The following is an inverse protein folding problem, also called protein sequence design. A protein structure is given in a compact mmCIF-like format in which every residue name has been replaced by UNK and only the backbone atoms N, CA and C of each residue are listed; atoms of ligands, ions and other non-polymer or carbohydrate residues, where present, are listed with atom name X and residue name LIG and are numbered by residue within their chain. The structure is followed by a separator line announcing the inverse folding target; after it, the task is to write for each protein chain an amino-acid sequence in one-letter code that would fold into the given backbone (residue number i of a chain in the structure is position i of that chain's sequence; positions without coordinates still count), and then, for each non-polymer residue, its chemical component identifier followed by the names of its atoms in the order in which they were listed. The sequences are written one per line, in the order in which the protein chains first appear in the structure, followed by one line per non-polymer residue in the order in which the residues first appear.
data_IF_781783293408
#
_entry.id   IF_781783293408
#
_cell.length_a   1.000
_cell.length_b   1.000
_cell.length_c   1.000
_cell.angle_alpha   90.00
_cell.angle_beta   90.00
_cell.angle_gamma   90.00
#
_symmetry.space_group_name_H-M   'P 1'
#
loop_
_entity.id
_entity.type
_entity.pdbx_description
1 polymer ?
#
# COMPACT_ATOMS: atom_id res chain seq x y z
N UNK A 1 33.37 -17.49 7.71
CA UNK A 1 32.44 -16.78 9.01
C UNK A 1 31.66 -16.23 8.19
N UNK A 2 30.48 -16.31 8.15
CA UNK A 2 29.30 -15.22 7.61
C UNK A 2 29.57 -14.39 7.82
N UNK A 3 29.89 -12.58 7.41
CA UNK A 3 28.87 -11.25 8.08
C UNK A 3 27.69 -11.81 8.26
N UNK A 4 27.65 -11.06 9.53
CA UNK A 4 26.46 -10.49 10.03
C UNK A 4 25.67 -9.63 9.16
N UNK A 5 26.07 -9.06 7.82
CA UNK A 5 25.73 -8.49 7.18
C UNK A 5 24.93 -9.23 6.03
N UNK A 6 25.76 -10.74 5.89
CA UNK A 6 24.86 -12.24 4.71
C UNK A 6 24.46 -12.69 5.11
N UNK A 7 24.25 -12.52 6.79
CA UNK A 7 22.99 -13.16 7.72
C UNK A 7 21.66 -12.36 7.58
N UNK A 8 22.00 -10.83 7.51
CA UNK A 8 20.50 -9.75 7.53
C UNK A 8 20.22 -10.06 5.42
N UNK A 9 21.27 -10.05 4.64
CA UNK A 9 20.88 -10.20 3.34
C UNK A 9 20.19 -11.50 3.21
N UNK A 10 20.74 -12.75 4.56
CA UNK A 10 19.85 -14.07 3.91
C UNK A 10 18.68 -13.57 4.92
N UNK A 11 18.00 -13.20 5.80
CA UNK A 11 17.13 -13.29 6.55
C UNK A 11 16.14 -11.91 5.70
N UNK A 12 16.52 -11.28 4.64
CA UNK A 12 15.39 -10.57 4.22
C UNK A 12 15.69 -11.16 3.03
N UNK A 13 16.54 -12.10 2.24
CA UNK A 13 16.04 -12.71 1.44
C UNK A 13 15.99 -14.15 1.02
N UNK A 14 16.10 -14.98 2.08
CA UNK A 14 15.72 -16.39 2.58
C UNK A 14 14.81 -16.62 3.96
N UNK A 15 13.72 -16.05 4.07
CA UNK A 15 12.10 -15.90 5.00
C UNK A 15 11.70 -14.59 3.98
N UNK A 16 11.62 -15.10 2.89
CA UNK A 16 9.88 -14.47 2.43
C UNK A 16 9.17 -14.82 3.30
N UNK A 17 8.08 -14.08 4.01
CA UNK A 17 7.60 -14.60 4.87
C UNK A 17 6.64 -15.52 4.36
N UNK A 18 6.48 -16.02 2.97
CA UNK A 18 5.74 -16.99 2.44
C UNK A 18 6.49 -17.77 2.76
N UNK A 19 7.83 -18.38 2.66
CA UNK A 19 8.94 -19.14 2.72
C UNK A 19 8.66 -19.64 4.37
N UNK A 20 8.63 -18.49 5.25
CA UNK A 20 7.99 -19.14 6.84
C UNK A 20 6.62 -20.00 6.93
N UNK A 21 5.64 -19.33 6.24
CA UNK A 21 3.91 -19.95 5.99
C UNK A 21 4.94 -21.37 5.35
N UNK A 22 4.43 -21.53 4.52
CA UNK A 22 5.14 -23.11 3.45
C UNK A 22 5.96 -23.57 4.60
N UNK A 23 7.15 -23.14 5.47
CA UNK A 23 7.78 -24.63 5.99
C UNK A 23 6.71 -24.75 7.58
N UNK A 24 5.45 -23.83 7.53
CA UNK A 24 4.96 -24.15 8.98
C UNK A 24 3.45 -24.98 8.31
N UNK A 25 3.62 -24.90 6.54
CA UNK A 25 2.32 -25.81 6.01
C UNK A 25 0.60 -25.04 6.62
N UNK A 26 0.78 -23.34 6.74
CA UNK A 26 0.16 -22.56 6.63
C UNK A 26 -0.28 -21.54 5.62
N UNK A 27 -1.52 -21.24 5.14
CA UNK A 27 -1.42 -19.52 4.80
C UNK A 27 -1.61 -18.76 5.30
N UNK A 28 -1.00 -17.77 4.70
CA UNK A 28 -0.39 -16.11 5.42
C UNK A 28 -1.53 -15.61 5.93
N UNK A 29 -3.11 -16.25 5.70
CA UNK A 29 -4.41 -15.56 6.62
C UNK A 29 -4.29 -16.69 7.86
N UNK A 30 -4.22 -17.31 7.41
CA UNK A 30 -4.48 -18.23 8.94
C UNK A 30 -3.34 -18.21 9.54
N UNK A 31 -2.05 -18.28 9.25
CA UNK A 31 -0.82 -18.03 9.99
C UNK A 31 -0.96 -16.49 10.79
N UNK A 32 -1.65 -15.57 10.15
CA UNK A 32 -1.80 -13.87 10.60
C UNK A 32 -3.03 -14.05 11.91
N UNK A 33 -4.10 -14.66 11.52
CA UNK A 33 -5.30 -15.11 12.54
C UNK A 33 -4.65 -16.03 13.22
N UNK A 34 -3.84 -16.56 13.54
CA UNK A 34 -3.49 -17.39 14.58
C UNK A 34 -2.28 -16.65 15.50
N UNK A 35 -1.51 -15.81 15.09
CA UNK A 35 -0.37 -14.98 15.76
C UNK A 35 -1.53 -14.18 15.93
N UNK A 36 -2.18 -13.36 15.53
CA UNK A 36 -3.12 -12.19 16.50
C UNK A 36 -3.72 -12.45 17.19
N UNK A 37 -4.52 -14.42 17.46
CA UNK A 37 -5.28 -14.73 18.61
C UNK A 37 -4.09 -14.86 19.55
N UNK A 38 -2.64 -15.30 19.03
CA UNK A 38 -1.97 -15.93 20.33
C UNK A 38 -1.20 -14.20 20.88
N UNK A 39 -1.16 -13.74 20.24
CA UNK A 39 -0.82 -11.85 20.75
C UNK A 39 -1.87 -11.88 21.41
N UNK A 40 -3.15 -11.73 21.37
CA UNK A 40 -4.29 -11.07 21.91
C UNK A 40 -4.20 -12.20 23.49
N UNK A 41 -4.32 -13.42 23.41
CA UNK A 41 -3.74 -13.96 24.65
C UNK A 41 -3.09 -13.60 25.47
N UNK A 42 -1.73 -13.51 25.11
CA UNK A 42 -0.53 -13.28 25.81
C UNK A 42 -0.42 -12.02 26.31
N UNK A 43 -1.20 -10.67 25.63
CA UNK A 43 -1.83 -9.54 26.15
C UNK A 43 -2.64 -10.15 27.28
N UNK A 44 -3.59 -10.05 26.55
CA UNK A 44 -4.91 -10.68 28.46
C UNK A 44 -4.46 -11.37 28.91
N UNK A 45 -3.28 -12.38 29.03
CA UNK A 45 -3.08 -13.29 30.24
C UNK A 45 -2.14 -12.50 31.08
N UNK A 46 -1.12 -11.21 30.29
CA UNK A 46 -0.53 -10.83 30.90
C UNK A 46 -1.53 -9.65 31.99
N UNK A 47 -1.84 -8.79 31.59
CA UNK A 47 -3.35 -8.02 32.35
C UNK A 47 -3.77 -8.85 33.61
N UNK A 48 -4.32 -10.34 33.14
CA UNK A 48 -4.63 -11.49 34.10
C UNK A 48 -3.90 -11.70 35.37
N UNK A 49 -2.08 -11.43 34.98
CA UNK A 49 -1.49 -12.30 36.18
C UNK A 49 -1.06 -11.09 36.74
N UNK A 50 -0.88 -9.81 36.03
CA UNK A 50 -0.51 -8.32 37.03
C UNK A 50 -1.68 -7.63 37.44
N UNK A 51 -2.44 -8.64 37.44
CA UNK A 51 -4.56 -8.26 38.45
C UNK A 51 -5.22 -7.01 37.92
N UNK A 52 -4.63 -6.52 36.71
CA UNK A 52 -5.04 -5.22 36.38
C UNK A 52 -6.05 -5.14 35.51
N UNK A 53 -6.50 -6.53 35.04
CA UNK A 53 -7.91 -6.95 34.07
C UNK A 53 -8.93 -6.68 35.66
N UNK A 54 -8.93 -7.35 37.08
CA UNK A 54 -9.69 -7.37 37.51
C UNK A 54 -9.57 -6.07 37.93
N UNK A 55 -9.38 -5.31 38.08
CA UNK A 55 -9.11 -3.61 39.02
C UNK A 55 -10.61 -2.85 38.77
N UNK A 56 -11.08 -2.46 39.71
CA UNK A 56 -12.46 -2.41 39.19
C UNK A 56 -12.62 -0.51 38.78
N UNK A 57 -12.98 -0.19 37.74
CA UNK A 57 -12.43 0.97 36.87
C UNK A 57 -13.76 1.63 36.66
N UNK A 58 -14.12 3.54 36.80
CA UNK A 58 -14.75 3.68 36.39
C UNK A 58 -14.90 5.25 35.24
N UNK A 59 -15.38 5.58 34.64
CA UNK A 59 -15.02 6.33 34.29
C UNK A 59 -13.96 6.87 33.00
N UNK A 60 -13.23 8.21 32.97
CA UNK A 60 -11.65 8.14 32.40
C UNK A 60 -10.52 7.28 32.82
N UNK A 61 -10.61 6.69 33.91
CA UNK A 61 -9.89 5.41 34.26
C UNK A 61 -10.02 4.16 33.27
N UNK A 62 -11.34 3.78 32.84
CA UNK A 62 -11.82 2.90 32.03
C UNK A 62 -11.26 3.08 30.80
N UNK A 63 -12.00 4.42 30.50
CA UNK A 63 -11.51 4.88 28.90
C UNK A 63 -10.26 4.81 28.76
N UNK A 64 -8.71 5.32 29.55
CA UNK A 64 -7.84 4.82 29.65
C UNK A 64 -7.21 3.73 29.37
N UNK A 65 -7.29 2.86 30.28
CA UNK A 65 -7.15 1.66 30.36
C UNK A 65 -7.34 0.87 28.75
N UNK A 66 -8.80 0.89 28.32
CA UNK A 66 -9.22 0.42 27.30
C UNK A 66 -8.60 0.59 26.04
N UNK A 67 -8.10 1.68 25.78
CA UNK A 67 -7.15 2.37 24.41
C UNK A 67 -6.07 1.79 24.91
N UNK A 68 -4.99 2.04 25.98
CA UNK A 68 -4.06 1.72 26.11
C UNK A 68 -3.53 -0.07 26.26
N UNK A 69 -4.65 -0.85 26.35
CA UNK A 69 -5.31 -1.78 25.85
C UNK A 69 -5.10 -2.32 23.90
N UNK A 70 -6.00 -1.70 23.92
CA UNK A 70 -6.15 -1.36 22.17
C UNK A 70 -5.37 -0.77 21.61
N UNK A 71 -4.34 -0.22 21.76
CA UNK A 71 -2.93 -0.08 20.98
C UNK A 71 -2.24 -0.98 21.04
N UNK A 72 -2.10 -1.71 22.70
CA UNK A 72 -0.77 -2.88 22.50
C UNK A 72 -1.41 -4.17 21.43
N UNK A 73 -3.00 -4.35 21.07
CA UNK A 73 -3.15 -5.05 20.22
C UNK A 73 -2.92 -4.87 19.18
N UNK A 74 -3.59 -3.54 18.61
CA UNK A 74 -3.28 -2.98 17.50
C UNK A 74 -1.90 -3.35 16.94
N UNK A 75 -0.35 -2.49 17.75
CA UNK A 75 0.70 -3.00 17.51
C UNK A 75 0.84 -4.74 17.20
N UNK A 76 0.66 -5.49 17.73
CA UNK A 76 0.98 -7.00 17.49
C UNK A 76 0.11 -7.35 16.00
N UNK A 77 -0.86 -7.05 16.11
CA UNK A 77 -1.68 -7.19 14.57
C UNK A 77 -0.90 -6.76 13.19
N UNK A 78 -0.21 -5.32 13.91
CA UNK A 78 0.44 -4.56 12.75
C UNK A 78 1.48 -5.21 12.36
N UNK A 79 2.32 -5.48 13.06
CA UNK A 79 4.04 -6.48 13.25
C UNK A 79 3.32 -7.52 12.57
N UNK A 80 2.81 -8.44 12.19
CA UNK A 80 1.94 -9.27 11.26
C UNK A 80 1.61 -8.39 10.07
N UNK A 81 0.98 -7.91 10.05
CA UNK A 81 0.62 -7.23 8.77
C UNK A 81 1.50 -6.67 7.83
N UNK A 82 2.97 -5.67 8.95
CA UNK A 82 3.65 -5.94 7.59
C UNK A 82 4.25 -6.83 7.29
N UNK A 83 4.60 -7.94 7.66
CA UNK A 83 5.29 -9.08 7.62
C UNK A 83 4.24 -9.64 6.12
N UNK A 84 3.81 -9.51 6.31
CA UNK A 84 2.38 -10.28 5.49
C UNK A 84 2.12 -9.36 3.74
N UNK A 85 2.43 -8.15 3.97
CA UNK A 85 2.49 -6.90 3.42
C UNK A 85 3.37 -6.86 2.59
N UNK A 86 4.18 -7.24 3.24
CA UNK A 86 5.85 -7.14 2.79
C UNK A 86 5.78 -8.61 1.66
N UNK A 87 5.54 -9.57 2.29
CA UNK A 87 5.41 -10.86 0.69
C UNK A 87 4.26 -10.89 -0.14
N UNK A 88 3.08 -10.11 0.38
CA UNK A 88 2.01 -10.07 -0.59
C UNK A 88 2.16 -9.11 -1.78
N UNK A 89 3.26 -7.77 -0.88
CA UNK A 89 3.94 -7.11 -2.20
C UNK A 89 4.66 -7.76 -3.31
N UNK A 90 5.85 -8.60 -3.22
CA UNK A 90 6.83 -9.31 -3.60
C UNK A 90 6.16 -10.43 -4.81
N UNK A 91 5.17 -11.09 -4.06
CA UNK A 91 4.44 -12.06 -4.67
C UNK A 91 3.78 -11.26 -5.98
N UNK A 92 3.25 -10.15 -5.42
CA UNK A 92 2.61 -9.38 -6.82
C UNK A 92 2.93 -8.78 -7.62
N UNK A 93 4.64 -8.02 -7.38
CA UNK A 93 5.56 -7.50 -8.08
C UNK A 93 6.08 -8.70 -8.98
N UNK A 94 6.41 -9.77 -8.45
CA UNK A 94 6.71 -10.89 -9.65
C UNK A 94 5.64 -11.40 -10.59
N UNK A 95 4.46 -11.46 -10.11
CA UNK A 95 3.44 -11.70 -10.96
C UNK A 95 3.17 -10.90 -12.34
N UNK A 96 3.30 -9.34 -11.70
CA UNK A 96 3.32 -8.59 -12.44
C UNK A 96 4.37 -8.34 -13.79
N UNK A 97 5.61 -8.53 -13.31
CA UNK A 97 6.71 -8.56 -14.12
C UNK A 97 6.45 -10.20 -15.06
N UNK A 98 5.74 -11.11 -14.60
CA UNK A 98 5.47 -12.15 -15.58
C UNK A 98 4.46 -11.66 -16.56
N UNK A 99 3.80 -11.12 -16.24
CA UNK A 99 2.12 -10.85 -16.78
C UNK A 99 3.03 -10.10 -18.32
N UNK A 100 3.63 -8.87 -17.47
CA UNK A 100 4.59 -7.63 -18.44
C UNK A 100 5.60 -8.29 -19.38
N UNK A 101 6.10 -9.44 -18.83
CA UNK A 101 7.00 -10.63 -19.63
C UNK A 101 6.01 -10.44 -21.26
N UNK A 102 4.37 -11.40 -20.91
CA UNK A 102 3.89 -11.26 -21.80
C UNK A 102 3.63 -10.61 -23.30
N UNK A 103 3.96 -9.38 -22.69
CA UNK A 103 3.50 -8.17 -23.79
C UNK A 103 4.80 -7.83 -24.70
N UNK A 104 4.39 -7.78 -25.77
CA UNK A 104 5.63 -7.48 -27.01
C UNK A 104 6.29 -5.91 -26.88
N UNK A 105 5.07 -5.49 -26.72
CA UNK A 105 5.39 -3.88 -26.33
C UNK A 105 6.59 -3.56 -25.61
N UNK A 106 6.43 -4.32 -24.49
CA UNK A 106 6.92 -3.81 -23.24
C UNK A 106 8.74 -4.08 -23.60
N UNK A 107 9.47 -3.38 -23.65
CA UNK A 107 11.21 -4.04 -24.14
C UNK A 107 11.84 -4.91 -23.26
N UNK A 108 11.99 -6.24 -23.49
CA UNK A 108 13.05 -6.90 -23.05
C UNK A 108 14.16 -6.69 -21.71
N UNK A 109 14.96 -5.39 -22.50
CA UNK A 109 16.16 -5.09 -21.71
C UNK A 109 15.45 -3.98 -20.58
N UNK A 110 14.43 -3.49 -20.89
CA UNK A 110 13.66 -2.83 -19.47
C UNK A 110 13.10 -3.48 -18.67
N UNK A 111 12.27 -5.11 -18.98
CA UNK A 111 11.94 -5.77 -18.14
C UNK A 111 13.28 -6.22 -17.16
N UNK A 112 14.53 -6.85 -17.77
CA UNK A 112 15.51 -7.38 -17.29
C UNK A 112 16.23 -6.44 -16.21
N UNK A 113 16.24 -5.02 -17.05
CA UNK A 113 16.99 -4.22 -15.75
C UNK A 113 15.87 -3.75 -14.58
N UNK A 114 14.85 -3.95 -14.65
CA UNK A 114 13.63 -3.78 -13.67
C UNK A 114 13.84 -4.89 -12.56
N UNK A 115 13.85 -6.46 -12.98
CA UNK A 115 14.14 -7.84 -12.34
C UNK A 115 15.26 -7.45 -11.79
N UNK A 116 16.58 -6.73 -12.54
CA UNK A 116 17.69 -6.76 -11.61
C UNK A 116 17.65 -6.12 -10.47
N UNK A 117 16.79 -5.17 -10.80
CA UNK A 117 16.25 -4.51 -9.59
C UNK A 117 15.73 -4.22 -8.64
N UNK A 118 14.90 -4.75 -8.70
CA UNK A 118 13.63 -5.46 -7.72
C UNK A 118 14.64 -6.56 -7.11
N UNK A 119 15.61 -7.18 -7.60
CA UNK A 119 16.74 -7.91 -6.68
C UNK A 119 18.17 -7.38 -6.28
N UNK A 120 17.64 -6.15 -6.02
CA UNK A 120 18.99 -5.35 -5.39
C UNK A 120 19.02 -3.95 -5.13
N UNK A 121 18.07 -3.80 -3.83
CA UNK A 121 17.72 -2.69 -3.17
C UNK A 121 19.42 -2.14 -2.27
N UNK A 122 20.12 -2.79 -2.35
CA UNK A 122 21.24 -2.63 -1.72
C UNK A 122 21.15 -2.48 -0.13
N UNK A 123 21.81 -3.37 0.58
CA UNK A 123 21.60 -3.81 2.12
C UNK A 123 21.67 -2.96 2.65
N UNK A 124 22.89 -1.70 2.52
CA UNK A 124 23.27 -0.89 3.41
C UNK A 124 22.10 -0.03 3.05
N UNK A 125 21.42 0.62 2.32
CA UNK A 125 20.38 1.49 2.07
C UNK A 125 18.83 0.73 2.90
N UNK A 126 18.65 -0.45 2.54
CA UNK A 126 17.77 -1.19 3.48
C UNK A 126 17.95 -1.26 5.30
N UNK A 127 19.11 -1.33 5.44
CA UNK A 127 19.85 -0.91 7.07
C UNK A 127 19.34 0.82 7.39
N UNK A 128 19.90 1.02 6.14
CA UNK A 128 19.46 3.17 6.64
C UNK A 128 18.41 3.22 7.11
N UNK A 129 17.13 2.56 6.33
CA UNK A 129 15.70 3.19 6.11
C UNK A 129 15.57 2.26 7.70
N UNK A 130 15.47 0.97 7.65
CA UNK A 130 15.21 0.57 9.01
C UNK A 130 15.59 1.18 9.99
N UNK A 131 16.67 1.64 10.13
CA UNK A 131 17.14 2.50 11.23
C UNK A 131 16.71 3.57 11.45
N UNK A 132 15.93 4.55 10.47
CA UNK A 132 15.68 5.73 10.34
C UNK A 132 14.16 5.74 10.80
N UNK A 133 13.26 4.65 10.33
CA UNK A 133 12.04 3.97 10.82
C UNK A 133 11.80 3.38 12.24
N UNK A 134 12.98 2.93 13.45
CA UNK A 134 13.14 2.70 14.06
C UNK A 134 13.58 3.78 14.97
N UNK A 135 14.08 4.35 14.90
CA UNK A 135 14.89 6.09 15.43
C UNK A 135 13.41 7.13 15.52
N UNK A 136 12.60 6.53 14.34
CA UNK A 136 11.47 7.76 14.35
C UNK A 136 10.04 7.01 15.32
N UNK A 137 9.62 6.19 15.20
CA UNK A 137 9.10 5.18 15.99
C UNK A 137 9.39 5.18 17.40
N UNK A 138 10.83 4.89 18.02
CA UNK A 138 10.92 4.95 19.49
C UNK A 138 11.74 6.42 19.72
N UNK A 139 10.93 7.49 19.21
CA UNK A 139 11.25 9.08 19.31
C UNK A 139 9.87 9.03 19.29
N UNK A 140 8.91 8.68 18.77
CA UNK A 140 7.57 9.53 18.70
C UNK A 140 6.81 10.22 20.28
N UNK A 141 7.23 9.02 21.29
CA UNK A 141 6.43 9.82 22.31
C UNK A 141 7.44 10.95 23.11
N UNK A 142 8.49 11.38 22.70
CA UNK A 142 8.94 12.60 23.22
C UNK A 142 8.54 13.66 22.52
N UNK A 143 7.91 13.29 20.78
CA UNK A 143 7.16 14.10 19.85
C UNK A 143 5.81 14.60 20.01
N UNK A 144 5.15 13.11 20.91
CA UNK A 144 3.33 13.36 20.62
C UNK A 144 3.31 13.61 22.43
N UNK A 145 4.37 13.82 23.81
CA UNK A 145 3.96 14.29 24.53
C UNK A 145 5.01 15.61 25.25
N UNK A 146 4.82 16.95 24.53
CA UNK A 146 5.88 18.05 25.28
C UNK A 146 5.25 18.90 26.43
N UNK A 147 4.81 18.07 26.88
CA UNK A 147 3.90 18.62 28.13
C UNK A 147 3.85 17.72 29.80
N UNK A 148 5.14 18.27 30.43
CA UNK A 148 5.38 18.07 31.73
C UNK A 148 6.26 16.77 31.89
N UNK A 149 7.70 17.07 31.87
CA UNK A 149 8.56 15.86 32.25
C UNK A 149 8.82 14.76 31.70
N UNK A 150 9.15 15.02 30.41
CA UNK A 150 10.07 13.89 29.34
C UNK A 150 11.06 13.15 29.98
N UNK A 151 11.52 12.90 31.30
CA UNK A 151 12.60 11.75 31.92
C UNK A 151 11.29 10.82 32.47
N UNK A 152 9.98 10.35 32.44
CA UNK A 152 9.69 9.81 32.67
C UNK A 152 8.94 8.26 31.48
N UNK A 153 9.04 9.52 30.23
CA UNK A 153 8.55 8.48 28.87
C UNK A 153 9.70 7.63 29.03
N UNK A 154 10.74 7.26 29.22
CA UNK A 154 12.42 6.16 29.44
C UNK A 154 12.47 5.52 30.81
N UNK A 155 11.77 5.84 31.78
CA UNK A 155 12.00 5.51 33.10
C UNK A 155 11.38 4.01 33.05
N UNK A 156 12.34 2.81 32.90
CA UNK A 156 11.11 1.78 33.25
C UNK A 156 10.52 1.44 34.17
N UNK A 157 11.07 1.94 35.03
CA UNK A 157 10.38 2.05 36.82
C UNK A 157 8.77 2.29 36.82
N UNK A 158 8.45 3.03 36.47
CA UNK A 158 6.93 3.97 35.55
C UNK A 158 6.43 3.28 34.29
N UNK A 159 6.52 2.31 33.72
CA UNK A 159 6.33 1.57 32.36
C UNK A 159 5.37 0.89 33.11
N UNK A 160 3.92 1.05 32.48
CA UNK A 160 3.30 -0.08 32.77
C UNK A 160 3.37 -1.01 31.79
N UNK A 161 2.75 -2.30 31.45
CA UNK A 161 2.98 -2.80 30.64
C UNK A 161 2.54 -3.27 29.38
N UNK A 162 1.87 -2.09 29.44
CA UNK A 162 1.61 -1.68 27.67
C UNK A 162 2.35 -0.33 27.48
N UNK A 163 2.95 0.31 28.05
CA UNK A 163 4.42 0.71 27.91
C UNK A 163 5.49 0.60 27.49
N UNK A 164 5.79 -0.77 27.97
CA UNK A 164 6.67 -1.93 27.47
C UNK A 164 6.75 -2.26 25.88
N UNK A 165 5.33 -2.58 26.00
CA UNK A 165 5.11 -3.00 24.64
C UNK A 165 5.15 -2.08 23.85
N UNK A 166 4.85 -0.55 23.90
CA UNK A 166 4.99 0.26 22.88
C UNK A 166 6.40 0.89 22.66
N UNK A 167 7.20 1.00 23.85
CA UNK A 167 8.69 0.81 23.80
C UNK A 167 9.26 0.05 23.16
N UNK A 168 9.10 -1.24 22.85
CA UNK A 168 9.70 -2.59 22.43
C UNK A 168 9.16 -2.82 20.77
N UNK A 169 7.87 -2.95 20.96
CA UNK A 169 7.11 -3.45 19.62
C UNK A 169 6.91 -2.24 18.63
N UNK A 170 6.66 -0.92 19.18
CA UNK A 170 6.62 0.56 18.63
C UNK A 170 8.00 0.61 17.36
N UNK A 171 8.90 0.54 17.86
CA UNK A 171 10.24 0.24 17.38
C UNK A 171 10.47 -0.16 16.18
N UNK A 172 10.16 -1.51 16.32
CA UNK A 172 10.59 -2.77 14.80
C UNK A 172 9.42 -2.71 14.15
N UNK A 173 8.31 -2.38 14.31
CA UNK A 173 6.78 -2.21 13.81
C UNK A 173 6.99 -0.76 12.92
N UNK A 174 7.99 0.30 13.35
CA UNK A 174 8.36 1.45 12.78
C UNK A 174 9.60 1.41 11.77
N UNK A 175 10.49 0.57 12.08
CA UNK A 175 11.62 -0.07 11.10
C UNK A 175 10.53 -1.07 9.60
N UNK A 176 9.94 -1.56 10.28
CA UNK A 176 9.03 -3.16 8.92
C UNK A 176 8.45 -1.89 8.29
N UNK A 177 7.37 -0.78 8.83
CA UNK A 177 6.63 -0.01 7.98
C UNK A 177 7.58 1.02 6.75
N UNK A 178 8.74 1.28 7.42
CA UNK A 178 9.69 2.55 6.78
C UNK A 178 10.33 1.54 5.50
N UNK A 179 10.99 0.00 6.10
CA UNK A 179 11.12 -0.90 4.57
C UNK A 179 10.10 -0.75 3.39
N UNK A 180 8.54 -1.58 4.50
CA UNK A 180 7.57 -1.60 3.10
C UNK A 180 7.19 -0.43 2.83
N UNK A 181 7.41 0.94 3.13
CA UNK A 181 6.83 2.37 2.13
C UNK A 181 8.40 2.10 1.64
N UNK A 182 9.12 1.77 1.62
CA UNK A 182 10.55 2.37 1.22
C UNK A 182 10.65 1.05 -0.28
N UNK A 183 10.19 0.19 -0.05
CA UNK A 183 10.02 -0.70 -0.72
C UNK A 183 8.90 -0.24 -2.46
N UNK A 184 7.92 -0.16 -1.60
CA UNK A 184 6.57 0.15 -2.37
C UNK A 184 6.67 1.43 -3.49
N UNK A 185 7.37 2.34 -3.13
CA UNK A 185 8.05 3.81 -3.44
C UNK A 185 8.98 3.11 -4.59
N UNK A 186 9.95 2.39 -3.95
CA UNK A 186 10.99 2.08 -5.13
C UNK A 186 11.05 1.75 -6.27
N UNK A 187 9.48 0.39 -5.91
CA UNK A 187 8.90 -0.33 -7.32
C UNK A 187 8.09 0.28 -8.08
N UNK A 188 7.82 1.25 -7.07
CA UNK A 188 6.87 2.33 -8.12
C UNK A 188 7.56 3.43 -8.82
N UNK A 189 8.47 3.69 -8.76
CA UNK A 189 9.38 4.31 -9.44
C UNK A 189 9.85 3.75 -10.81
N UNK A 190 9.92 2.16 -10.31
CA UNK A 190 10.92 1.17 -11.54
C UNK A 190 9.58 0.80 -12.23
N UNK A 191 8.15 0.61 -12.23
CA UNK A 191 6.99 0.16 -12.94
C UNK A 191 7.13 1.48 -13.72
N UNK A 192 6.94 2.71 -13.41
CA UNK A 192 7.01 4.09 -13.61
C UNK A 192 7.83 4.49 -14.51
N UNK A 193 9.48 3.91 -14.53
CA UNK A 193 10.13 3.76 -15.92
C UNK A 193 10.11 2.74 -16.59
N UNK A 194 10.00 1.81 -16.26
CA UNK A 194 9.58 0.46 -17.55
C UNK A 194 8.12 0.79 -17.97
N UNK A 195 7.34 1.54 -17.55
CA UNK A 195 5.81 1.88 -18.32
C UNK A 195 6.35 3.49 -19.46
N UNK A 196 7.19 4.26 -19.47
CA UNK A 196 7.84 5.04 -20.00
C UNK A 196 8.88 4.26 -21.59
N UNK A 197 9.19 3.10 -20.96
CA UNK A 197 10.04 2.24 -22.14
C UNK A 197 8.99 1.85 -23.01
N UNK A 198 7.64 1.65 -23.12
CA UNK A 198 6.64 1.10 -23.62
C UNK A 198 6.84 1.87 -25.73
N UNK A 199 7.04 0.92 -26.13
CA UNK A 199 7.42 1.53 -27.53
C UNK A 199 6.00 1.53 -28.08
N UNK A 200 4.98 1.01 -28.56
CA UNK A 200 3.57 1.42 -28.66
C UNK A 200 2.68 1.08 -27.74
N UNK A 201 1.11 1.54 -27.81
CA UNK A 201 0.10 1.17 -27.09
C UNK A 201 -0.88 1.11 -27.85
N UNK A 202 -1.47 -0.22 -27.83
CA UNK A 202 -2.19 -0.35 -28.72
C UNK A 202 -3.54 0.88 -28.03
N UNK A 203 -4.55 1.35 -28.65
CA UNK A 203 -5.60 2.09 -28.29
C UNK A 203 -7.17 1.20 -27.97
N UNK A 204 -7.04 0.32 -28.36
CA UNK A 204 -8.39 -0.79 -28.48
C UNK A 204 -8.27 -1.35 -27.57
N UNK A 205 -7.40 -2.01 -26.64
CA UNK A 205 -7.20 -3.16 -25.63
C UNK A 205 -6.08 -2.47 -24.60
N UNK A 206 -6.86 -1.55 -24.10
CA UNK A 206 -6.37 -0.78 -22.67
C UNK A 206 -6.27 -1.98 -21.75
N UNK A 207 -7.04 -3.03 -21.76
CA UNK A 207 -7.10 -3.92 -20.58
C UNK A 207 -5.34 -4.98 -20.60
N UNK A 208 -5.08 -4.97 -21.91
CA UNK A 208 -3.76 -5.42 -21.59
C UNK A 208 -2.73 -4.90 -20.88
N UNK A 209 -2.92 -3.61 -20.29
CA UNK A 209 -2.13 -2.77 -19.43
C UNK A 209 -2.35 -2.94 -18.30
N UNK A 210 -3.35 -3.64 -17.62
CA UNK A 210 -3.77 -3.77 -16.49
C UNK A 210 -2.80 -3.85 -15.06
N UNK A 211 -1.89 -4.91 -15.83
CA UNK A 211 -0.72 -5.09 -14.69
C UNK A 211 -0.29 -3.87 -13.81
N UNK A 212 0.17 -2.58 -14.95
CA UNK A 212 0.45 -1.58 -13.91
C UNK A 212 -0.80 -0.45 -13.43
N UNK A 213 -1.88 -0.82 -13.36
CA UNK A 213 -2.74 -0.21 -13.00
C UNK A 213 -3.25 -1.66 -11.12
N UNK A 214 -3.07 -2.50 -11.37
CA UNK A 214 -3.34 -3.67 -10.57
C UNK A 214 -2.33 -3.68 -9.75
N UNK A 215 -1.16 -3.28 -10.08
CA UNK A 215 0.00 -3.04 -9.27
C UNK A 215 0.13 -1.82 -8.41
N UNK A 216 -0.46 -0.70 -8.81
CA UNK A 216 -0.74 0.87 -7.96
C UNK A 216 -2.43 0.64 -7.22
N UNK A 217 -3.53 -0.13 -7.65
CA UNK A 217 -4.19 -0.36 -6.69
C UNK A 217 -3.86 -1.46 -5.31
N UNK A 218 -2.52 -2.66 -5.20
CA UNK A 218 -2.35 -3.31 -4.62
C UNK A 218 -1.53 -2.75 -3.29
N UNK A 219 -0.86 -1.62 -3.96
CA UNK A 219 0.13 -0.89 -3.29
C UNK A 219 -0.94 0.07 -2.05
N UNK A 220 -1.78 0.70 -2.95
CA UNK A 220 -2.88 1.16 -2.12
C UNK A 220 -3.46 0.45 -1.07
N UNK A 221 -4.26 -0.36 -1.33
CA UNK A 221 -4.83 -1.18 -0.69
C UNK A 221 -4.01 -1.62 0.67
N UNK A 222 -2.81 -1.72 0.62
CA UNK A 222 -1.82 -2.33 2.05
C UNK A 222 -1.39 -1.32 2.82
N UNK A 223 -1.63 0.02 1.39
CA UNK A 223 -1.15 1.29 2.87
C UNK A 223 -2.66 1.34 3.41
N UNK A 224 -3.20 1.53 3.05
CA UNK A 224 -4.87 1.86 3.35
C UNK A 224 -5.25 0.55 4.55
N UNK A 225 -5.01 -0.71 4.40
CA UNK A 225 -4.99 -1.62 5.54
C UNK A 225 -4.26 -1.09 6.54
N UNK A 226 -2.71 -0.89 6.40
CA UNK A 226 -2.20 -0.05 7.58
C UNK A 226 -2.10 0.88 8.69
N UNK A 227 -2.80 1.73 7.64
CA UNK A 227 -4.00 3.02 8.40
C UNK A 227 -5.15 2.31 8.84
N UNK A 228 -6.11 1.38 8.51
CA UNK A 228 -7.51 1.71 9.00
C UNK A 228 -7.59 1.03 10.58
N UNK A 229 -6.75 0.48 11.24
CA UNK A 229 -6.29 0.17 12.50
C UNK A 229 -6.70 1.64 13.10
N UNK A 230 -5.68 2.59 12.80
CA UNK A 230 -5.68 3.33 13.99
C UNK A 230 -6.69 4.57 13.84
N UNK A 231 -7.92 4.30 12.75
CA UNK A 231 -9.33 4.84 13.30
C UNK A 231 -10.04 4.37 14.96
N UNK A 232 -9.17 3.31 15.32
CA UNK A 232 -9.64 3.03 16.18
C UNK A 232 -9.29 3.95 17.60
N UNK A 233 -7.92 4.34 17.32
CA UNK A 233 -7.28 5.09 18.19
C UNK A 233 -7.41 6.73 17.99
N UNK A 234 -8.28 6.95 17.53
CA UNK A 234 -8.62 8.05 16.67
C UNK A 234 -9.87 8.90 17.67
N UNK A 235 -10.81 7.74 18.50
CA UNK A 235 -11.87 8.08 19.15
C UNK A 235 -11.40 8.94 20.09
N UNK A 236 -10.14 9.07 20.95
CA UNK A 236 -9.17 9.75 22.40
C UNK A 236 -9.10 11.11 21.61
N UNK A 237 -9.36 11.56 22.57
CA UNK A 237 -8.40 12.99 21.88
C UNK A 237 -6.91 13.45 22.45
N UNK A 238 -6.22 12.62 23.01
CA UNK A 238 -4.84 12.63 23.03
C UNK A 238 -4.35 12.16 22.50
N UNK A 239 -4.74 11.70 21.33
CA UNK A 239 -4.33 10.67 20.53
C UNK A 239 -3.85 11.13 18.65
N UNK A 240 -4.76 12.78 18.39
CA UNK A 240 -5.69 12.95 17.49
C UNK A 240 -3.90 13.41 16.58
N UNK A 241 -3.03 14.17 16.82
CA UNK A 241 -2.15 14.35 16.15
C UNK A 241 -1.14 13.11 15.73
N UNK A 242 -1.08 12.08 16.58
CA UNK A 242 -0.72 11.00 16.41
C UNK A 242 -1.20 10.08 15.05
N UNK A 243 -2.77 10.00 15.57
CA UNK A 243 -3.58 9.29 13.78
C UNK A 243 -3.60 10.13 13.01
N UNK A 244 -3.61 11.90 13.10
CA UNK A 244 -3.45 12.60 12.11
C UNK A 244 -2.84 12.60 10.95
N UNK A 245 -0.96 13.06 11.72
CA UNK A 245 -0.01 12.18 10.95
C UNK A 245 0.25 10.82 10.18
N UNK A 246 -0.06 9.73 10.84
CA UNK A 246 -0.21 8.20 10.62
C UNK A 246 -0.96 8.34 9.37
N UNK A 247 -2.29 9.70 9.64
CA UNK A 247 -3.23 9.10 8.37
C UNK A 247 -2.54 9.97 6.68
N UNK A 248 -2.20 11.18 7.24
CA UNK A 248 -1.39 11.85 6.14
C UNK A 248 -0.28 11.07 5.54
N UNK A 249 0.54 10.68 6.44
CA UNK A 249 2.01 9.75 5.57
C UNK A 249 1.52 8.91 4.91
N UNK A 250 0.32 8.05 5.36
CA UNK A 250 -0.44 6.67 5.02
C UNK A 250 -1.21 6.92 3.54
N UNK A 251 -1.88 8.70 3.71
CA UNK A 251 -2.60 8.41 2.41
C UNK A 251 -1.30 9.30 1.23
N UNK A 252 -0.57 9.91 1.80
CA UNK A 252 0.60 10.39 0.38
C UNK A 252 1.12 9.07 -0.05
N UNK A 253 1.87 8.21 1.02
CA UNK A 253 2.52 6.69 0.25
C UNK A 253 1.13 5.95 -0.42
N UNK A 254 -0.37 5.59 -0.52
CA UNK A 254 -0.99 5.26 -0.87
C UNK A 254 -1.00 5.50 -2.04
N UNK A 255 -1.06 7.38 -2.28
CA UNK A 255 -1.10 7.84 -3.06
C UNK A 255 -0.11 7.93 -4.60
N UNK A 256 1.22 7.97 -3.69
CA UNK A 256 2.47 7.59 -4.84
C UNK A 256 2.33 5.85 -5.01
N UNK A 257 2.03 5.42 -4.27
CA UNK A 257 2.16 3.92 -4.46
C UNK A 257 1.00 3.39 -5.74
N UNK A 258 -0.01 4.03 -5.74
CA UNK A 258 -1.55 3.80 -6.62
C UNK A 258 -1.05 4.63 -7.94
N UNK A 259 -0.66 6.02 -8.09
CA UNK A 259 -0.97 6.70 -9.43
C UNK A 259 0.58 7.33 -9.81
N UNK A 260 1.79 6.75 -9.05
CA UNK A 260 3.08 6.70 -10.36
C UNK A 260 3.23 5.81 -11.51
N UNK A 261 2.98 4.40 -11.12
CA UNK A 261 2.92 3.51 -12.31
C UNK A 261 1.81 3.94 -12.72
N UNK A 262 0.72 4.38 -12.68
CA UNK A 262 -0.24 5.00 -13.66
C UNK A 262 -0.44 6.05 -14.61
N UNK A 263 0.41 7.03 -14.08
CA UNK A 263 1.21 8.32 -14.63
C UNK A 263 1.68 8.04 -16.22
N UNK A 264 2.59 7.48 -15.47
CA UNK A 264 3.22 6.73 -16.94
C UNK A 264 2.85 6.19 -17.90
N UNK A 265 1.98 5.59 -17.68
CA UNK A 265 1.42 5.02 -18.76
C UNK A 265 0.15 5.79 -19.28
N UNK A 266 -0.77 6.31 -18.48
CA UNK A 266 -1.22 8.01 -19.37
C UNK A 266 -0.40 9.01 -20.13
N UNK A 267 0.44 9.06 -19.69
CA UNK A 267 1.58 10.00 -20.72
C UNK A 267 1.47 9.34 -22.16
N UNK A 268 1.75 8.04 -21.94
CA UNK A 268 2.25 7.30 -23.34
C UNK A 268 0.76 6.78 -23.85
N UNK A 269 -0.63 6.67 -23.51
CA UNK A 269 -1.56 6.89 -23.80
C UNK A 269 -1.98 8.04 -24.17
N UNK A 270 -1.52 8.92 -23.65
CA UNK A 270 -1.93 10.35 -24.37
C UNK A 270 -1.15 10.62 -25.79
N UNK A 271 -0.20 10.72 -25.75
CA UNK A 271 0.88 10.58 -26.87
C UNK A 271 0.40 9.58 -28.08
N UNK A 272 0.05 8.50 -27.83
CA UNK A 272 -0.24 7.51 -29.02
C UNK A 272 -1.39 7.98 -29.38
N UNK A 273 -2.69 8.35 -28.52
CA UNK A 273 -4.04 9.08 -29.18
C UNK A 273 -3.67 10.55 -29.60
N UNK A 274 -2.93 11.39 -29.46
CA UNK A 274 -2.42 12.19 -30.35
C UNK A 274 -2.23 11.56 -31.65
N UNK A 275 -0.72 11.16 -31.27
CA UNK A 275 -0.58 10.50 -32.89
C UNK A 275 -1.77 10.20 -34.15
N UNK A 276 -2.45 9.23 -34.03
CA UNK A 276 -3.55 8.01 -33.94
C UNK A 276 -4.65 9.30 -34.88
N UNK A 277 -4.52 10.30 -33.96
CA UNK A 277 -5.56 11.27 -34.24
C UNK A 277 -4.86 12.29 -34.96
N UNK A 278 -3.80 12.44 -35.48
CA UNK A 278 -3.18 13.65 -36.42
C UNK A 278 -3.32 12.47 -37.37
N UNK A 279 -2.78 11.50 -37.51
CA UNK A 279 -3.15 10.59 -38.71
C UNK A 279 -4.24 10.31 -39.29
N UNK A 280 -5.97 10.20 -38.32
CA UNK A 280 -6.69 10.09 -38.98
C UNK A 280 -6.95 11.77 -39.55
N UNK A 281 -6.34 12.95 -38.76
CA UNK A 281 -7.11 13.89 -39.11
C UNK A 281 -6.45 14.20 -40.99
N UNK A 282 -4.28 13.80 -40.95
CA UNK A 282 -4.14 13.99 -42.45
C UNK A 282 -4.68 13.35 -43.56
N UNK A 283 -5.50 11.73 -43.11
CA UNK A 283 -6.14 11.21 -43.96
C UNK A 283 -7.43 11.40 -44.41
N UNK A 284 -8.28 11.86 -43.56
CA UNK A 284 -9.93 12.24 -43.95
C UNK A 284 -10.00 12.69 -44.92
N UNK A 285 -9.15 14.17 -45.59
CA UNK A 285 -9.22 15.19 -46.65
C UNK A 285 -8.98 14.52 -48.12
N UNK A 286 -7.86 13.39 -47.35
CA UNK A 286 -7.57 12.37 -49.31
C UNK A 286 -8.51 11.31 -49.63
N UNK A 287 -9.38 10.63 -48.16
CA UNK A 287 -10.19 9.57 -48.84
C UNK A 287 -11.89 10.46 -48.85
N UNK A 288 -12.02 11.96 -48.77
CA UNK A 288 -12.95 12.86 -49.12
C UNK A 288 -12.82 13.22 -50.93
N UNK A 289 -11.09 13.46 -50.71
CA UNK A 289 -11.27 13.99 -52.26
C UNK A 289 -11.52 12.23 -53.29
N UNK A 290 -10.83 11.09 -52.84
CA UNK A 290 -11.25 10.34 -53.81
C UNK A 290 -12.90 9.70 -53.74
N UNK A 291 -13.69 10.04 -52.69
CA UNK A 291 -14.68 9.79 -52.67
C UNK A 291 -15.70 10.83 -53.77
N UNK A 292 -15.07 12.09 -53.76
CA UNK A 292 -15.91 13.06 -54.97
C UNK A 292 -14.92 12.72 -56.42
N UNK A 293 -14.13 12.04 -56.18
CA UNK A 293 -13.93 11.49 -57.35
C UNK A 293 -14.24 9.91 -57.92
N UNK A 294 -15.09 9.64 -57.53
CA UNK A 294 -16.34 8.27 -57.58
C UNK A 294 -15.38 7.19 -57.37
N UNK A 295 -14.11 7.01 -57.06
CA UNK A 295 -13.32 5.77 -57.04
C UNK A 295 -13.82 4.98 -56.50
N UNK A 296 -14.07 3.69 -56.86
CA UNK A 296 -14.70 2.15 -55.92
C UNK A 296 -14.00 2.03 -54.42
N UNK A 297 -14.64 1.67 -53.76
CA UNK A 297 -14.37 1.63 -52.02
C UNK A 297 -14.91 2.92 -51.64
N UNK A 298 -13.95 4.16 -52.27
CA UNK A 298 -13.64 5.17 -51.71
C UNK A 298 -14.97 5.47 -50.33
N UNK A 299 -15.85 5.60 -50.20
CA UNK A 299 -17.10 5.87 -49.38
C UNK A 299 -16.78 4.72 -48.30
N UNK A 300 -16.60 3.52 -48.57
CA UNK A 300 -16.45 2.68 -47.40
C UNK A 300 -14.80 2.50 -46.51
N UNK A 301 -13.85 3.24 -47.38
CA UNK A 301 -12.35 4.17 -46.37
C UNK A 301 -13.09 5.02 -45.73
N UNK A 302 -13.84 6.40 -46.07
CA UNK A 302 -14.24 7.34 -45.50
C UNK A 302 -14.47 7.18 -44.50
N UNK A 303 -15.83 5.78 -44.70
CA UNK A 303 -16.24 5.59 -43.44
C UNK A 303 -15.84 4.65 -41.92
N UNK A 304 -14.84 3.92 -42.46
CA UNK A 304 -14.11 3.19 -41.69
C UNK A 304 -12.75 3.87 -40.93
N UNK A 305 -12.38 4.83 -42.10
CA UNK A 305 -11.52 6.17 -41.00
C UNK A 305 -12.27 7.57 -40.51
N UNK A 306 -13.75 7.65 -39.92
CA UNK A 306 -14.29 8.38 -39.53
C UNK A 306 -14.76 7.28 -37.97
N UNK A 307 -14.87 6.14 -38.72
CA UNK A 307 -15.32 5.13 -37.55
C UNK A 307 -13.92 5.05 -36.47
N UNK A 308 -13.02 4.80 -36.91
CA UNK A 308 -11.51 4.84 -36.22
C UNK A 308 -11.26 6.26 -35.44
N UNK A 309 -11.37 7.57 -35.99
CA UNK A 309 -11.21 8.31 -35.77
C UNK A 309 -12.34 8.54 -34.42
N UNK A 310 -12.96 8.32 -34.28
CA UNK A 310 -14.60 8.25 -33.24
C UNK A 310 -13.64 7.38 -32.43
N UNK A 311 -13.73 6.24 -32.66
CA UNK A 311 -13.06 4.85 -31.54
C UNK A 311 -11.58 6.08 -30.81
N UNK A 312 -10.81 5.90 -31.46
CA UNK A 312 -9.73 6.94 -30.93
C UNK A 312 -9.98 8.41 -29.89
N UNK A 313 -10.66 8.62 -30.38
CA UNK A 313 -11.37 9.73 -29.72
C UNK A 313 -12.14 9.43 -28.43
N UNK A 314 -13.01 8.18 -28.25
CA UNK A 314 -13.63 7.77 -26.88
C UNK A 314 -12.59 7.05 -26.15
N UNK A 315 -11.43 6.58 -26.30
CA UNK A 315 -10.15 5.76 -25.66
C UNK A 315 -10.15 7.15 -24.84
N UNK A 316 -10.71 6.43 -23.31
CA UNK A 316 -9.94 6.98 -22.02
C UNK A 316 -8.49 7.08 -21.87
N UNK A 317 -8.24 8.16 -21.44
CA UNK A 317 -6.88 7.92 -20.96
C UNK A 317 -6.29 7.43 -19.56
N UNK A 318 -6.87 7.34 -18.55
CA UNK A 318 -6.34 6.52 -17.34
C UNK A 318 -6.97 4.87 -17.80
N UNK A 319 -5.63 4.46 -17.73
CA UNK A 319 -5.74 3.11 -17.99
C UNK A 319 -6.68 1.98 -16.59
N UNK A 320 -7.26 2.60 -16.27
CA UNK A 320 -7.85 1.84 -15.01
C UNK A 320 -9.16 1.19 -15.82
N UNK A 321 -9.67 -0.19 -15.61
CA UNK A 321 -10.52 -1.17 -15.66
C UNK A 321 -11.63 -0.31 -15.30
N UNK A 322 -13.22 -0.53 -15.91
CA UNK A 322 -14.02 -0.58 -15.11
C UNK A 322 -14.47 -1.13 -14.28
N UNK A 323 -14.80 0.17 -12.86
CA UNK A 323 -14.49 -0.67 -11.33
C UNK A 323 -13.37 -0.67 -10.56
N UNK A 324 -11.71 -0.21 -11.23
CA UNK A 324 -11.21 -0.02 -10.96
C UNK A 324 -10.95 1.47 -9.82
N UNK A 325 -11.73 2.43 -10.12
CA UNK A 325 -12.10 3.27 -9.33
C UNK A 325 -12.96 3.37 -8.58
N UNK A 326 -14.31 2.49 -8.68
CA UNK A 326 -15.06 1.82 -7.63
C UNK A 326 -14.19 0.61 -6.68
N UNK A 327 -13.36 0.31 -7.10
CA UNK A 327 -12.36 -0.79 -5.55
C UNK A 327 -11.81 0.29 -5.03
N UNK A 328 -10.84 1.48 -5.86
CA UNK A 328 -10.08 1.98 -4.89
C UNK A 328 -10.97 3.15 -4.16
N UNK A 329 -12.29 3.46 -4.34
CA UNK A 329 -13.16 4.15 -3.75
C UNK A 329 -13.54 3.16 -2.19
N UNK A 330 -13.75 2.09 -2.76
CA UNK A 330 -14.03 1.47 -1.39
C UNK A 330 -13.20 1.05 -1.13
N UNK A 331 -12.12 1.15 -1.14
CA UNK A 331 -10.90 0.72 -0.19
C UNK A 331 -10.87 2.27 0.95
N UNK A 332 -10.81 3.06 0.15
CA UNK A 332 -10.65 4.50 0.84
C UNK A 332 -11.60 4.49 2.00
N UNK A 333 -12.80 3.95 1.63
CA UNK A 333 -14.03 3.99 2.74
C UNK A 333 -13.71 2.97 3.27
N UNK A 334 -13.17 2.06 3.55
CA UNK A 334 -12.72 1.32 4.52
C UNK A 334 -12.39 1.82 5.80
N UNK A 335 -11.08 2.99 6.44
CA UNK A 335 -10.72 3.94 6.98
C UNK A 335 -11.68 4.51 7.66
N UNK A 336 -12.56 5.34 6.48
CA UNK A 336 -13.52 6.31 6.65
C UNK A 336 -14.45 5.60 7.82
N UNK A 337 -15.22 4.72 7.03
CA UNK A 337 -16.38 3.44 7.49
C UNK A 337 -15.97 3.14 8.74
N UNK A 338 -14.52 3.05 9.30
CA UNK A 338 -13.93 2.35 10.18
C UNK A 338 -14.04 3.89 11.38
N UNK A 339 -13.70 4.95 11.05
CA UNK A 339 -13.89 5.86 11.97
C UNK A 339 -15.57 6.03 12.24
N UNK A 340 -16.65 5.76 11.33
CA UNK A 340 -18.12 6.08 11.45
C UNK A 340 -18.88 4.81 11.79
N UNK A 341 -17.90 3.51 12.08
CA UNK A 341 -18.45 2.23 12.93
C UNK A 341 -17.95 2.52 14.02
N UNK A 342 -16.50 2.93 14.60
CA UNK A 342 -16.76 3.41 16.02
C UNK A 342 -17.42 3.98 16.58
N UNK A 343 -17.37 5.18 16.25
CA UNK A 343 -18.42 6.44 16.92
C UNK A 343 -19.51 5.57 17.04
N UNK A 344 -20.44 5.44 16.30
CA UNK A 344 -21.64 4.04 16.67
C UNK A 344 -21.09 3.22 17.46
N UNK A 345 -20.64 2.81 17.16
CA UNK A 345 -20.24 1.12 18.72
C UNK A 345 -19.98 2.09 19.83
N UNK A 346 -19.09 3.58 20.25
CA UNK A 346 -19.38 4.09 21.15
C UNK A 346 -20.70 4.72 21.95
N UNK A 347 -21.46 4.97 20.93
CA UNK A 347 -22.90 5.59 20.75
C UNK A 347 -23.81 4.64 22.09
N UNK A 348 -23.49 3.55 20.92
CA UNK A 348 -24.63 2.26 21.67
C UNK A 348 -24.05 1.23 22.78
N UNK A 349 -22.85 1.76 23.18
CA UNK A 349 -21.97 1.10 24.07
C UNK A 349 -22.56 2.30 25.38
N UNK A 350 -22.31 3.71 25.54
CA UNK A 350 -22.75 4.52 26.22
C UNK A 350 -24.58 4.61 26.19
N UNK A 351 -25.04 4.17 25.19
CA UNK A 351 -26.78 4.13 25.29
C UNK A 351 -26.93 3.09 26.41
N UNK A 352 -26.13 1.95 26.18
CA UNK A 352 -26.72 0.52 27.05
C UNK A 352 -25.61 0.60 28.27
N UNK A 353 -24.84 1.13 28.81
CA UNK A 353 -24.29 1.26 29.97
C UNK A 353 -24.45 2.28 30.65
N UNK A 354 -25.52 3.30 29.78
CA UNK A 354 -26.19 4.74 30.66
C UNK A 354 -25.15 6.13 30.82
#
# INVERSE_FOLDING_TARGET
MTSIVQRLDMMVRTTTAQELFDRIGMTPLFGGILFATLWGVAVLSIEAITGRLFVERSGEQLGTFLVELGLVLILGELLVFVVAAMAAHENRTDRTIEELKLLPEVPRDGIARTEAALNDYGSLRLAIVALGGFAFAFMAPILEFPIVGNYDAFNPAHWSPEVYVHRIVGPILGAGVALLVHVIISDSVRFWELAREITSIELTDLGRYMPFTNQGLSNAAIVIGFVAPFAFVAIVDRYLLLVGSITLYGVVAALVGLFLPVWALRERIQEEKAKEAAWCHARIPEARAALRESRPGAGQDLAGLLMYAKEVNEVHAWPIAPGGFARFTLFLLIPLGSWGGGALVERLVDSALG
#
